data_IF_587676963403
#
_entry.id   IF_587676963403
#
_cell.length_a   1.000
_cell.length_b   1.000
_cell.length_c   1.000
_cell.angle_alpha   90.00
_cell.angle_beta   90.00
_cell.angle_gamma   90.00
#
_symmetry.space_group_name_H-M   'P 1'
#
loop_
_entity.id
_entity.type
_entity.pdbx_description
1 polymer ?
#
# COMPACT_ATOMS: atom_id res chain seq x y z
N UNK A 1 3.55 -10.97 8.45
CA UNK A 1 2.55 -9.99 9.82
C UNK A 1 3.41 -9.78 10.67
N UNK A 2 4.34 -10.58 11.40
CA UNK A 2 5.04 -10.10 12.48
C UNK A 2 6.44 -9.36 12.36
N UNK A 3 7.31 -10.13 11.41
CA UNK A 3 8.28 -9.23 10.52
C UNK A 3 8.01 -8.10 10.38
N UNK A 4 7.31 -7.39 9.53
CA UNK A 4 7.07 -6.15 8.93
C UNK A 4 6.61 -5.37 10.36
N UNK A 5 5.90 -6.19 11.32
CA UNK A 5 5.75 -5.58 12.43
C UNK A 5 7.05 -4.76 13.03
N UNK A 6 7.64 -5.66 13.30
CA UNK A 6 9.52 -5.35 13.83
C UNK A 6 9.77 -4.58 13.49
N UNK A 7 10.16 -4.72 12.08
CA UNK A 7 11.19 -3.93 11.44
C UNK A 7 10.05 -2.38 11.12
N UNK A 8 9.39 -2.23 11.20
CA UNK A 8 8.39 -0.82 11.05
C UNK A 8 9.06 0.01 12.65
N UNK A 9 8.60 -1.12 14.07
CA UNK A 9 9.33 -0.31 15.32
C UNK A 9 10.77 -0.19 15.36
N UNK A 10 11.52 -0.80 14.72
CA UNK A 10 12.65 -0.51 14.95
C UNK A 10 13.10 0.68 13.72
N UNK A 11 12.64 0.69 12.78
CA UNK A 11 12.75 2.09 11.99
C UNK A 11 12.03 3.03 12.70
N UNK A 12 11.58 3.38 13.35
CA UNK A 12 10.82 4.59 14.04
C UNK A 12 11.71 4.82 15.12
N UNK A 13 11.84 3.77 16.14
CA UNK A 13 12.63 3.93 17.25
C UNK A 13 13.83 5.03 16.57
N UNK A 14 14.93 4.24 15.46
CA UNK A 14 15.96 4.75 15.09
C UNK A 14 15.82 6.20 14.79
N UNK A 15 14.62 6.21 13.92
CA UNK A 15 14.64 7.45 13.15
C UNK A 15 14.76 8.51 14.03
N UNK A 16 13.67 8.11 15.10
CA UNK A 16 13.53 9.45 16.73
C UNK A 16 15.01 9.21 17.17
N UNK A 17 15.72 8.25 17.58
CA UNK A 17 16.94 8.36 17.97
C UNK A 17 18.44 9.34 17.30
N UNK A 18 17.89 9.37 16.08
CA UNK A 18 18.89 10.11 15.04
C UNK A 18 18.05 11.65 15.34
N UNK A 19 16.83 11.88 15.74
CA UNK A 19 16.14 13.43 15.46
C UNK A 19 15.67 13.53 14.13
N UNK A 20 15.53 12.76 13.36
CA UNK A 20 14.85 12.79 12.12
C UNK A 20 13.12 13.17 12.37
N UNK A 21 12.65 13.94 11.88
CA UNK A 21 11.36 14.11 11.68
C UNK A 21 10.22 13.71 10.64
N UNK A 22 10.79 13.22 9.97
CA UNK A 22 10.10 11.95 8.54
C UNK A 22 10.79 10.77 8.50
N UNK A 23 10.04 9.92 7.61
CA UNK A 23 10.37 8.60 7.21
C UNK A 23 10.04 8.34 6.08
N UNK A 24 10.92 8.09 5.11
CA UNK A 24 10.48 8.20 3.68
C UNK A 24 10.29 6.83 3.39
N UNK A 25 9.15 5.99 3.13
CA UNK A 25 8.55 5.00 2.58
C UNK A 25 8.61 4.85 0.83
N UNK A 26 9.39 4.05 0.88
CA UNK A 26 9.30 3.73 -1.10
C UNK A 26 8.45 3.09 -1.40
N UNK A 27 6.53 3.17 -1.20
CA UNK A 27 5.76 2.68 -1.77
C UNK A 27 5.59 3.73 -3.41
N UNK A 28 5.23 2.50 -3.96
CA UNK A 28 4.79 3.47 -5.33
C UNK A 28 3.60 3.58 -5.87
N UNK A 29 3.17 3.86 -7.15
CA UNK A 29 1.74 3.50 -7.28
C UNK A 29 1.10 2.22 -7.50
N UNK A 30 1.62 1.48 -8.08
CA UNK A 30 1.04 0.45 -7.59
C UNK A 30 0.70 -0.69 -6.41
N UNK A 31 1.81 -0.23 -5.51
CA UNK A 31 1.48 -0.25 -4.71
C UNK A 31 -0.24 -0.28 -3.73
N UNK A 32 0.01 1.14 -4.02
CA UNK A 32 -1.76 1.74 -3.41
C UNK A 32 -2.49 1.09 -4.20
N UNK A 33 -3.15 0.70 -5.48
CA UNK A 33 -3.81 -0.04 -6.04
C UNK A 33 -3.82 -1.68 -5.68
N UNK A 34 -2.72 -2.29 -5.29
CA UNK A 34 -2.88 -3.68 -5.43
C UNK A 34 -3.35 -3.52 -3.67
N UNK A 35 -2.78 -2.49 -2.70
CA UNK A 35 -3.23 -2.73 -1.02
C UNK A 35 -4.73 -1.95 -1.38
N UNK A 36 -5.67 -1.53 -1.78
CA UNK A 36 -6.66 -1.10 -2.32
C UNK A 36 -7.41 -2.33 -2.35
N UNK A 37 -6.96 -2.77 -3.37
CA UNK A 37 -7.66 -4.35 -4.07
C UNK A 37 -7.60 -4.99 -2.98
N UNK A 38 -6.91 -5.67 -2.20
CA UNK A 38 -6.46 -6.41 -0.95
C UNK A 38 -6.95 -6.22 -0.04
N UNK A 39 -7.12 -4.89 0.25
CA UNK A 39 -8.50 -4.76 1.81
C UNK A 39 -9.60 -4.95 1.08
N UNK A 40 -10.37 -4.48 -0.38
CA UNK A 40 -11.91 -4.90 -0.80
C UNK A 40 -11.38 -6.51 -0.78
N UNK A 41 -10.85 -7.39 -1.37
CA UNK A 41 -11.55 -8.58 -1.80
C UNK A 41 -10.81 -9.28 -0.71
N UNK A 42 -10.19 -9.67 0.52
CA UNK A 42 -9.64 -10.26 1.22
C UNK A 42 -9.90 -9.42 3.02
N UNK A 43 -9.93 -8.10 2.71
CA UNK A 43 -10.44 -7.82 3.86
C UNK A 43 -11.62 -7.16 4.26
N UNK A 44 -12.41 -7.25 3.07
CA UNK A 44 -14.09 -6.92 3.17
C UNK A 44 -14.03 -4.85 3.52
N UNK A 45 -12.91 -4.21 2.99
CA UNK A 45 -13.08 -2.55 3.91
C UNK A 45 -12.24 -2.63 2.68
N UNK A 46 -12.64 -0.95 2.27
CA UNK A 46 -12.08 -0.23 1.38
C UNK A 46 -11.09 1.05 2.36
N UNK A 47 -10.14 0.41 1.98
CA UNK A 47 -8.73 1.45 2.66
C UNK A 47 -7.95 1.64 1.75
N UNK A 48 -7.02 2.73 1.58
CA UNK A 48 -6.34 3.04 0.73
C UNK A 48 -5.21 3.27 1.26
N UNK A 49 -3.54 3.67 0.81
CA UNK A 49 -2.75 4.43 1.55
C UNK A 49 -2.66 5.76 1.24
N UNK A 50 -2.57 6.54 2.55
CA UNK A 50 -2.30 7.97 2.50
C UNK A 50 -1.28 8.36 2.09
N UNK A 51 -0.51 9.29 0.98
CA UNK A 51 0.38 9.74 0.47
C UNK A 51 1.51 10.36 1.96
N UNK A 52 0.73 10.94 3.19
CA UNK A 52 1.51 10.98 4.17
C UNK A 52 0.94 10.65 5.33
N UNK A 53 0.85 11.03 6.49
CA UNK A 53 0.44 10.63 7.96
C UNK A 53 1.46 10.90 8.95
N UNK A 54 0.71 11.14 10.33
CA UNK A 54 1.43 11.21 11.16
C UNK A 54 1.51 10.13 12.09
N UNK A 55 2.61 9.25 12.94
CA UNK A 55 2.66 8.30 13.77
C UNK A 55 1.88 8.31 14.64
N UNK A 56 1.03 7.24 14.96
CA UNK A 56 0.38 7.22 16.35
C UNK A 56 1.09 6.82 17.40
N UNK A 57 2.21 6.25 17.31
CA UNK A 57 2.63 5.91 18.67
C UNK A 57 4.36 6.31 18.59
N UNK A 58 4.87 7.32 17.25
CA UNK A 58 6.01 7.99 17.98
C UNK A 58 5.50 9.62 17.69
N UNK A 59 6.03 10.18 18.95
CA UNK A 59 4.86 11.79 18.68
C UNK A 59 6.23 12.49 18.39
N UNK A 60 5.55 13.27 17.15
CA UNK A 60 6.66 14.25 15.78
C UNK A 60 7.02 13.42 15.10
N UNK A 61 6.70 12.15 15.16
CA UNK A 61 7.47 11.46 13.30
C UNK A 61 5.99 11.25 12.38
N UNK A 62 6.56 11.76 11.30
CA UNK A 62 5.41 12.08 9.83
C UNK A 62 6.28 11.41 9.26
N UNK A 63 4.99 9.99 8.92
CA UNK A 63 5.64 9.83 7.53
C UNK A 63 5.05 9.95 6.06
N UNK A 64 6.18 9.87 4.93
CA UNK A 64 5.69 10.04 3.54
C UNK A 64 6.11 9.31 2.77
N UNK A 65 5.43 9.35 1.46
CA UNK A 65 5.49 8.24 0.37
C UNK A 65 6.01 9.00 -1.01
N UNK A 66 7.46 9.31 -1.07
CA UNK A 66 7.55 10.36 -2.51
C UNK A 66 7.48 9.41 -3.78
N UNK A 67 7.28 8.16 -3.78
CA UNK A 67 6.54 7.71 -4.95
C UNK A 67 5.45 7.48 -5.17
N UNK A 68 4.19 8.02 -4.51
CA UNK A 68 2.95 7.59 -4.18
C UNK A 68 2.14 7.85 -5.88
N UNK A 69 2.99 8.39 -6.99
CA UNK A 69 2.41 8.53 -8.19
C UNK A 69 3.77 8.52 -9.16
N UNK A 70 4.52 7.77 -8.91
CA UNK A 70 5.44 6.57 -9.87
C UNK A 70 4.92 5.09 -9.85
N UNK A 71 4.81 4.92 -11.31
CA UNK A 71 4.88 3.78 -11.62
C UNK A 71 6.07 2.50 -11.03
N UNK A 72 6.05 1.52 -11.09
CA UNK A 72 6.53 0.18 -10.37
C UNK A 72 7.81 0.04 -12.04
N UNK A 73 7.19 0.14 -13.01
CA UNK A 73 7.78 -0.43 -14.33
C UNK A 73 8.52 1.16 -14.42
N UNK A 74 8.42 2.52 -13.92
CA UNK A 74 9.55 3.53 -14.37
C UNK A 74 10.49 3.25 -13.65
N UNK A 75 9.99 2.77 -12.11
CA UNK A 75 11.49 2.70 -11.35
C UNK A 75 12.57 1.27 -11.59
N UNK A 76 11.85 0.18 -11.89
CA UNK A 76 12.86 -0.81 -12.76
C UNK A 76 13.18 0.11 -14.30
N UNK A 77 12.61 0.73 -14.84
CA UNK A 77 13.71 1.49 -16.42
C UNK A 77 14.47 2.19 -15.37
N UNK A 78 14.16 3.30 -14.23
CA UNK A 78 15.60 4.05 -13.86
C UNK A 78 16.39 3.20 -13.26
N UNK A 79 16.02 2.64 -12.63
CA UNK A 79 17.02 0.98 -11.73
C UNK A 79 17.89 0.79 -13.12
N UNK A 80 17.44 0.34 -14.46
CA UNK A 80 18.20 -0.51 -14.88
C UNK A 80 19.01 0.68 -15.61
N UNK A 81 18.43 1.58 -15.94
CA UNK A 81 19.66 2.95 -16.93
C UNK A 81 20.54 3.47 -15.91
N UNK A 82 19.96 3.46 -14.68
CA UNK A 82 21.62 3.42 -13.51
C UNK A 82 22.67 2.35 -13.41
N UNK A 83 22.57 1.32 -13.41
CA UNK A 83 22.95 -0.09 -13.22
C UNK A 83 22.91 -0.30 -11.92
N UNK A 84 21.68 -0.27 -11.49
CA UNK A 84 21.65 -0.36 -9.65
C UNK A 84 21.23 -1.61 -9.63
N UNK A 85 21.90 -2.26 -8.62
CA UNK A 85 21.17 -3.51 -8.33
C UNK A 85 20.45 -3.66 -6.95
N UNK A 86 19.04 -4.00 -6.88
CA UNK A 86 18.57 -3.87 -5.89
C UNK A 86 18.57 -5.24 -5.18
N UNK A 87 18.74 -5.02 -3.62
CA UNK A 87 19.09 -6.41 -3.02
C UNK A 87 17.18 -6.78 -2.96
N UNK A 88 16.81 -7.68 -2.57
CA UNK A 88 15.84 -8.35 -2.27
C UNK A 88 15.75 -8.83 -0.74
N UNK A 89 14.54 -8.62 0.24
CA UNK A 89 14.19 -8.94 1.65
C UNK A 89 15.71 -10.00 2.26
N UNK A 90 16.55 -9.56 2.77
CA UNK A 90 17.52 -10.27 3.23
C UNK A 90 17.25 -11.24 4.96
N UNK A 91 15.90 -11.95 4.03
CA UNK A 91 15.37 -12.54 5.05
C UNK A 91 15.48 -14.60 4.24
N UNK A 92 15.85 -15.33 4.93
CA UNK A 92 16.11 -16.72 4.43
C UNK A 92 14.30 -17.01 4.02
N UNK A 93 13.34 -16.53 4.95
CA UNK A 93 12.01 -16.71 4.26
C UNK A 93 11.52 -16.31 3.20
N UNK A 94 12.15 -15.13 2.56
CA UNK A 94 11.51 -14.58 1.45
C UNK A 94 13.20 -15.52 0.31
N UNK A 95 13.79 -15.81 0.62
CA UNK A 95 14.99 -16.74 -0.18
C UNK A 95 13.88 -17.38 -0.91
N UNK A 96 13.21 -18.50 -0.49
CA UNK A 96 12.57 -19.34 -1.17
C UNK A 96 11.28 -19.01 -1.82
N UNK A 97 10.75 -17.55 -1.55
CA UNK A 97 9.67 -17.01 -2.33
C UNK A 97 9.97 -16.53 -3.75
N UNK A 98 10.96 -15.68 -3.54
CA UNK A 98 11.91 -15.36 -5.20
C UNK A 98 12.37 -16.32 -6.03
N UNK A 99 12.82 -17.70 -5.43
CA UNK A 99 12.92 -18.69 -6.27
C UNK A 99 11.56 -19.21 -6.71
N UNK A 100 10.83 -18.59 -7.36
CA UNK A 100 9.38 -19.74 -7.59
C UNK A 100 9.69 -20.65 -8.31
N UNK A 101 9.31 -21.64 -6.91
CA UNK A 101 9.09 -23.10 -7.88
C UNK A 101 8.98 -24.21 -6.78
N UNK A 102 8.72 -23.99 -5.25
CA UNK A 102 8.74 -24.62 -3.98
C UNK A 102 7.22 -24.16 -2.69
N UNK A 103 6.10 -23.64 -3.24
CA UNK A 103 5.32 -23.54 -2.64
C UNK A 103 4.17 -23.38 -3.91
N UNK A 104 2.92 -23.82 -4.28
CA UNK A 104 2.11 -24.14 -4.69
C UNK A 104 1.37 -22.25 -5.08
N UNK A 105 1.39 -21.51 -3.85
CA UNK A 105 0.56 -20.01 -3.72
C UNK A 105 1.82 -19.23 -3.32
N UNK A 106 1.73 -18.29 -4.58
CA UNK A 106 2.13 -16.85 -4.61
C UNK A 106 1.92 -16.13 -3.54
N UNK A 107 2.39 -15.15 -3.00
CA UNK A 107 1.61 -14.03 -1.97
C UNK A 107 0.55 -12.88 -2.76
N UNK A 108 -0.49 -13.43 -1.57
CA UNK A 108 -2.10 -12.61 -2.23
C UNK A 108 -1.32 -10.86 -2.85
N UNK A 109 -0.60 -10.67 -2.51
CA UNK A 109 0.16 -9.42 -3.37
C UNK A 109 0.38 -9.99 -4.52
N UNK A 110 1.59 -11.09 -4.93
CA UNK A 110 1.61 -11.62 -6.21
C UNK A 110 0.52 -11.66 -7.16
N UNK A 111 -0.62 -12.58 -6.15
CA UNK A 111 -1.96 -13.02 -6.88
C UNK A 111 -3.06 -11.50 -7.54
N UNK A 112 -2.68 -10.50 -6.49
CA UNK A 112 -3.18 -9.47 -7.27
C UNK A 112 -3.08 -8.17 -7.90
N UNK A 113 -1.46 -8.45 -7.91
CA UNK A 113 -0.53 -7.83 -9.25
C UNK A 113 -0.98 -8.72 -10.50
N UNK A 114 -1.08 -9.39 -10.64
CA UNK A 114 -0.95 -10.53 -11.61
C UNK A 114 -2.93 -10.50 -12.12
N UNK A 115 -3.54 -10.10 -11.21
CA UNK A 115 -5.15 -9.72 -11.31
C UNK A 115 -5.53 -8.25 -12.06
N UNK A 116 -4.55 -7.42 -11.24
CA UNK A 116 -4.42 -5.95 -11.85
C UNK A 116 -3.64 -5.94 -13.52
N UNK A 117 -2.91 -6.70 -13.80
CA UNK A 117 -2.35 -6.79 -15.28
C UNK A 117 -3.39 -7.79 -16.09
N UNK A 118 -3.94 -8.64 -15.84
CA UNK A 118 -4.87 -9.29 -16.36
C UNK A 118 -6.11 -8.11 -16.82
N UNK A 119 -6.40 -7.24 -15.92
CA UNK A 119 -7.62 -6.19 -15.72
C UNK A 119 -6.97 -5.29 -17.12
N UNK A 120 -5.84 -4.61 -17.35
CA UNK A 120 -5.26 -3.46 -17.53
C UNK A 120 -4.84 -4.26 -19.32
N UNK A 121 -4.88 -5.92 -19.52
CA UNK A 121 -5.10 -6.12 -20.65
C UNK A 121 -6.10 -5.78 -21.93
N UNK A 122 -7.64 -6.37 -20.91
CA UNK A 122 -8.60 -5.48 -21.43
C UNK A 122 -9.12 -4.28 -21.66
N UNK A 123 -8.37 -3.22 -20.45
CA UNK A 123 -8.50 -2.36 -20.48
C UNK A 123 -7.78 -1.05 -19.87
N UNK A 124 -6.38 -0.66 -20.16
CA UNK A 124 -5.44 0.02 -20.09
C UNK A 124 -5.85 1.21 -18.77
N UNK A 125 -6.86 1.67 -18.66
CA UNK A 125 -7.48 2.53 -17.55
C UNK A 125 -7.77 1.96 -16.39
N UNK A 126 -7.74 0.81 -15.89
CA UNK A 126 -8.45 0.10 -15.18
C UNK A 126 -7.35 0.15 -13.75
N UNK A 127 -6.15 -0.01 -13.96
CA UNK A 127 -5.44 0.85 -12.88
C UNK A 127 -5.51 2.22 -12.30
N UNK A 128 -5.42 3.16 -13.47
CA UNK A 128 -5.80 4.84 -12.86
C UNK A 128 -7.45 4.68 -12.33
N UNK A 129 -8.19 4.05 -12.90
CA UNK A 129 -9.68 4.03 -12.56
C UNK A 129 -9.46 3.22 -10.93
N UNK A 130 -8.71 2.81 -10.39
CA UNK A 130 -8.74 2.09 -9.43
C UNK A 130 -8.46 2.85 -7.97
N UNK A 131 -7.10 3.49 -8.85
CA UNK A 131 -6.46 4.40 -8.05
C UNK A 131 -6.83 5.68 -7.87
N UNK A 132 -7.70 6.50 -9.16
CA UNK A 132 -8.84 7.59 -8.89
C UNK A 132 -9.93 7.35 -7.89
N UNK A 133 -10.90 5.96 -7.96
CA UNK A 133 -12.20 5.84 -6.85
C UNK A 133 -11.62 6.44 -5.36
N UNK A 134 -10.23 5.77 -5.37
CA UNK A 134 -10.02 6.51 -3.43
C UNK A 134 -10.37 8.04 -3.41
N UNK A 135 -10.51 8.95 -4.10
CA UNK A 135 -10.41 10.30 -4.02
C UNK A 135 -11.82 10.65 -4.48
N UNK A 136 -13.33 9.81 -5.35
CA UNK A 136 -14.38 9.75 -5.51
C UNK A 136 -14.97 8.86 -4.83
N UNK A 137 -15.47 9.32 -3.78
CA UNK A 137 -16.15 8.57 -3.09
C UNK A 137 -17.40 9.01 -2.82
N UNK A 138 -18.58 9.20 -2.49
CA UNK A 138 -19.86 9.62 -2.79
C UNK A 138 -20.54 9.34 -1.19
N UNK A 139 -20.48 10.03 0.23
CA UNK A 139 -20.61 9.23 1.27
C UNK A 139 -22.29 9.09 1.28
N UNK A 140 -22.67 9.71 0.36
CA UNK A 140 -24.80 9.73 0.42
C UNK A 140 -25.22 8.42 -0.10
N UNK A 141 -23.99 7.74 -0.72
CA UNK A 141 -24.02 6.24 -1.11
C UNK A 141 -23.54 5.22 -0.87
N UNK A 142 -22.91 5.32 0.27
CA UNK A 142 -22.10 4.86 1.31
C UNK A 142 -22.76 4.46 2.11
N UNK A 143 -23.13 2.74 2.86
CA UNK A 143 -23.64 1.99 3.33
C UNK A 143 -23.37 2.54 5.36
N UNK A 144 -21.85 2.46 5.21
CA UNK A 144 -21.20 3.03 6.47
C UNK A 144 -20.09 3.20 5.69
N UNK A 145 -19.17 4.45 7.13
CA UNK A 145 -17.74 4.64 7.08
C UNK A 145 -17.19 4.74 8.16
N UNK A 146 -15.99 4.73 8.18
CA UNK A 146 -15.46 5.07 9.84
C UNK A 146 -14.67 6.63 9.61
N UNK A 147 -14.50 7.12 10.45
CA UNK A 147 -13.91 7.97 11.07
C UNK A 147 -13.61 8.92 11.82
N UNK A 148 -12.06 8.50 12.38
CA UNK A 148 -11.58 8.84 13.58
C UNK A 148 -11.70 8.13 14.68
N UNK A 149 -12.28 6.66 13.97
CA UNK A 149 -12.70 5.25 14.87
C UNK A 149 -14.12 5.45 15.22
N UNK A 150 -15.04 5.93 14.80
CA UNK A 150 -16.17 6.59 14.66
C UNK A 150 -16.57 5.78 13.57
N UNK A 151 -17.88 4.71 13.40
CA UNK A 151 -18.62 4.28 12.34
C UNK A 151 -19.56 4.84 12.15
N UNK A 152 -20.26 5.47 11.08
CA UNK A 152 -21.15 6.54 10.94
C UNK A 152 -21.99 5.95 9.52
N UNK A 153 -23.38 5.26 10.03
CA UNK A 153 -24.06 4.26 9.09
C UNK A 153 -25.35 5.49 8.30
N UNK A 154 -25.71 5.25 7.16
CA UNK A 154 -26.50 6.54 6.24
C UNK A 154 -27.57 6.66 7.43
N UNK A 155 -28.17 5.66 8.21
CA UNK A 155 -29.53 5.37 8.81
C UNK A 155 -29.22 6.96 9.80
N UNK A 156 -28.26 7.27 10.52
CA UNK A 156 -27.73 8.50 11.18
C UNK A 156 -28.26 10.15 11.02
N UNK A 157 -28.43 9.93 9.53
CA UNK A 157 -29.00 11.34 8.92
C UNK A 157 -30.16 11.11 7.86
N UNK A 158 -30.76 9.98 8.11
CA UNK A 158 -31.97 9.18 7.31
C UNK A 158 -33.38 10.34 7.47
N UNK A 159 -33.84 11.10 8.83
CA UNK A 159 -34.79 11.68 8.69
C UNK A 159 -34.52 12.92 8.88
N UNK A 160 -32.99 13.56 8.72
CA UNK A 160 -32.82 14.75 9.04
C UNK A 160 -32.99 15.49 7.15
#
# INVERSE_FOLDING_TARGET
>A
YLCARMRRGYLYSKAQELGCNKIALGHHYDDVIETTLMGMLYGGQFQTMMPKFHSTNYPGMELIRPLYLVHEHDILRWRDYNDLHFIQCACRLTESCASCGGTEKGSKRAEIKELIRELAKRDSQIPARIFSSASHVNLDTVIAYKQKNVVHHFLDSYDE
#
